data_IF_371494059532
#
_entry.id   IF_371494059532
#
_cell.length_a   1.000
_cell.length_b   1.000
_cell.length_c   1.000
_cell.angle_alpha   90.00
_cell.angle_beta   90.00
_cell.angle_gamma   90.00
#
_symmetry.space_group_name_H-M   'P 1'
#
loop_
_entity.id
_entity.type
_entity.pdbx_description
1 polymer ?
#
# COMPACT_ATOMS: atom_id res chain seq x y z
N UNK A 1 31.31 26.33 -22.33
CA UNK A 1 29.70 26.37 -22.33
C UNK A 1 28.90 25.62 -21.11
N UNK A 2 28.35 26.56 -20.37
CA UNK A 2 27.48 25.78 -19.09
C UNK A 2 26.74 24.82 -19.74
N UNK A 3 26.66 23.77 -19.39
CA UNK A 3 26.03 22.75 -19.65
C UNK A 3 24.46 23.13 -18.70
N UNK A 4 23.44 23.15 -19.18
CA UNK A 4 22.37 23.16 -18.29
C UNK A 4 21.78 22.19 -18.16
N UNK A 5 21.87 21.35 -16.94
CA UNK A 5 21.18 19.98 -16.76
C UNK A 5 19.27 20.48 -17.06
N UNK A 6 18.70 20.42 -17.90
CA UNK A 6 17.17 20.52 -17.44
C UNK A 6 16.77 20.05 -16.21
N UNK A 7 16.11 20.81 -15.37
CA UNK A 7 15.13 19.86 -14.16
C UNK A 7 14.53 18.98 -15.12
N UNK A 8 14.31 17.86 -14.71
CA UNK A 8 13.93 16.37 -15.40
C UNK A 8 12.16 16.84 -14.52
N UNK A 9 10.79 16.49 -14.81
CA UNK A 9 9.71 16.15 -14.04
C UNK A 9 9.80 15.24 -13.49
N UNK A 10 10.25 15.07 -12.45
CA UNK A 10 10.20 13.87 -11.87
C UNK A 10 8.52 13.18 -11.03
N UNK A 11 8.12 14.41 -11.04
CA UNK A 11 6.30 14.46 -10.43
C UNK A 11 5.51 13.38 -10.87
N UNK A 12 5.56 13.10 -12.36
CA UNK A 12 4.68 12.16 -13.03
C UNK A 12 5.32 10.71 -12.35
N UNK A 13 6.73 10.42 -12.52
CA UNK A 13 7.29 9.05 -12.21
C UNK A 13 6.79 8.96 -10.52
N UNK A 14 6.93 9.77 -9.60
CA UNK A 14 6.16 9.86 -8.25
C UNK A 14 4.91 9.78 -8.17
N UNK A 15 4.36 10.12 -8.87
CA UNK A 15 2.53 9.77 -8.77
C UNK A 15 2.42 8.18 -8.90
N UNK A 16 3.26 8.32 -10.10
CA UNK A 16 2.96 7.05 -10.61
C UNK A 16 3.16 5.69 -9.42
N UNK A 17 4.66 6.11 -9.40
CA UNK A 17 4.69 4.74 -8.31
C UNK A 17 3.85 4.83 -6.65
N UNK A 18 3.46 6.14 -6.65
CA UNK A 18 2.46 6.62 -5.14
C UNK A 18 1.08 5.94 -5.20
N UNK A 19 0.43 5.67 -6.78
CA UNK A 19 -0.54 5.38 -6.73
C UNK A 19 -0.45 3.62 -7.25
N UNK A 20 0.57 3.24 -7.78
CA UNK A 20 0.87 1.44 -8.50
C UNK A 20 1.14 1.13 -6.83
N UNK A 21 2.68 1.63 -6.30
CA UNK A 21 3.20 0.93 -5.32
C UNK A 21 2.64 1.26 -3.67
N UNK A 22 1.54 3.13 -3.73
CA UNK A 22 1.11 2.81 -2.30
C UNK A 22 -0.33 1.95 -2.55
N UNK A 23 -0.93 1.73 -3.96
CA UNK A 23 -1.94 0.60 -3.89
C UNK A 23 -1.75 -0.51 -3.60
N UNK A 24 -0.70 -1.23 -4.02
CA UNK A 24 -0.18 -2.36 -3.57
C UNK A 24 0.27 -2.50 -1.68
N UNK A 25 0.59 -1.15 -1.27
CA UNK A 25 0.86 -1.60 -0.01
C UNK A 25 -0.46 -1.89 0.72
N UNK A 26 -1.22 -0.43 0.05
CA UNK A 26 -2.37 -0.68 0.63
C UNK A 26 -3.35 -1.63 0.84
N UNK A 27 -3.44 -2.41 -0.21
CA UNK A 27 -4.10 -3.75 -0.48
C UNK A 27 -3.67 -4.84 0.68
N UNK A 28 -2.28 -4.85 0.60
CA UNK A 28 -1.44 -5.54 1.44
C UNK A 28 -1.45 -5.74 2.85
N UNK A 29 -1.58 -4.19 3.06
CA UNK A 29 -1.51 -4.52 4.77
C UNK A 29 -3.33 -4.51 5.58
N UNK A 30 -4.06 -3.70 4.54
CA UNK A 30 -5.67 -4.29 4.49
C UNK A 30 -5.85 -5.73 4.38
N UNK A 31 -5.14 -6.54 3.33
CA UNK A 31 -5.10 -8.12 3.53
C UNK A 31 -5.02 -8.24 4.88
N UNK A 32 -3.55 -7.69 5.59
CA UNK A 32 -3.10 -8.47 6.97
C UNK A 32 -4.48 -8.80 7.78
N UNK A 33 -5.07 -7.10 7.68
CA UNK A 33 -6.30 -6.75 8.95
C UNK A 33 -7.58 -7.82 8.42
N UNK A 34 -7.85 -8.22 7.48
CA UNK A 34 -8.53 -9.35 6.94
C UNK A 34 -8.73 -10.18 7.34
N UNK A 35 -7.55 -10.72 7.14
CA UNK A 35 -7.02 -12.04 7.51
C UNK A 35 -7.36 -12.47 8.93
N UNK A 36 -6.01 -11.57 9.74
CA UNK A 36 -5.93 -11.67 11.23
C UNK A 36 -6.39 -10.29 12.30
N UNK A 37 -7.30 -9.83 11.48
CA UNK A 37 -8.47 -9.33 12.52
C UNK A 37 -9.08 -9.53 13.31
N UNK A 38 -9.76 -9.15 14.20
CA UNK A 38 -10.61 -9.74 15.41
C UNK A 38 -12.01 -10.57 15.02
N UNK A 39 -11.86 -10.08 13.52
CA UNK A 39 -13.07 -12.18 13.23
C UNK A 39 -12.51 -12.32 11.92
N UNK A 40 -11.62 -13.26 11.79
CA UNK A 40 -11.20 -13.91 10.43
C UNK A 40 -11.88 -14.63 9.91
N UNK A 41 -11.46 -14.91 8.38
CA UNK A 41 -12.23 -15.25 7.58
C UNK A 41 -12.99 -16.32 7.71
N UNK A 42 -12.61 -16.83 8.72
CA UNK A 42 -12.96 -18.49 9.63
C UNK A 42 -13.97 -18.59 10.56
N UNK A 43 -14.63 -17.22 10.91
CA UNK A 43 -15.32 -17.25 11.55
C UNK A 43 -17.10 -17.23 11.18
N UNK A 44 -17.81 -17.93 11.47
CA UNK A 44 -19.50 -17.81 11.04
C UNK A 44 -19.78 -16.65 11.73
N UNK A 45 -19.67 -15.74 10.53
CA UNK A 45 -19.92 -14.47 11.00
C UNK A 45 -21.47 -13.87 10.85
N UNK A 46 -22.29 -13.50 11.43
CA UNK A 46 -23.57 -12.50 11.06
C UNK A 46 -23.51 -11.76 9.91
N UNK A 47 -24.50 -11.38 8.81
CA UNK A 47 -24.34 -10.29 8.05
C UNK A 47 -24.27 -9.30 8.09
N UNK A 48 -25.02 -8.50 9.14
CA UNK A 48 -24.12 -7.34 9.66
C UNK A 48 -22.87 -7.14 9.80
N UNK A 49 -22.13 -7.76 10.46
CA UNK A 49 -20.69 -8.10 10.75
C UNK A 49 -20.11 -7.93 9.25
N UNK A 50 -20.57 -9.04 8.39
CA UNK A 50 -19.86 -8.97 7.35
C UNK A 50 -19.87 -7.36 6.63
N UNK A 51 -20.42 -6.83 6.38
CA UNK A 51 -21.23 -5.28 6.30
C UNK A 51 -19.88 -4.42 7.14
N UNK A 52 -19.99 -4.37 8.21
CA UNK A 52 -19.05 -3.32 8.86
C UNK A 52 -17.56 -3.75 8.85
N UNK A 53 -17.55 -5.17 8.56
CA UNK A 53 -15.92 -5.36 8.42
C UNK A 53 -16.10 -5.35 6.83
N UNK A 54 -16.48 -4.78 5.47
CA UNK A 54 -16.26 -4.85 4.40
C UNK A 54 -16.01 -2.93 4.16
N UNK A 55 -17.12 -2.45 5.16
CA UNK A 55 -16.78 -1.20 4.94
C UNK A 55 -15.98 -0.93 5.54
N UNK A 56 -15.63 -0.95 6.84
CA UNK A 56 -13.94 -1.01 7.47
C UNK A 56 -12.82 -1.27 7.00
N UNK A 57 -12.42 -2.25 5.92
CA UNK A 57 -11.49 -2.32 5.50
C UNK A 57 -11.70 -1.53 3.90
N UNK A 58 -12.64 -0.96 3.52
CA UNK A 58 -12.70 -0.39 2.36
C UNK A 58 -12.29 0.96 2.97
N UNK A 59 -12.71 1.60 3.77
CA UNK A 59 -12.36 3.28 4.64
C UNK A 59 -10.99 2.45 4.91
N UNK A 60 -10.52 1.72 5.34
CA UNK A 60 -9.06 1.87 6.02
C UNK A 60 -8.07 1.72 5.18
N UNK A 61 -8.63 1.41 3.50
CA UNK A 61 -7.73 1.55 2.24
C UNK A 61 -7.37 2.49 1.64
N UNK A 62 -8.36 3.04 2.05
CA UNK A 62 -8.05 4.92 1.20
C UNK A 62 -7.09 5.71 2.26
N UNK A 63 -7.27 6.07 3.38
CA UNK A 63 -5.75 6.77 4.99
C UNK A 63 -4.69 6.06 4.31
N UNK A 64 -4.32 4.91 4.24
CA UNK A 64 -3.26 4.07 3.83
C UNK A 64 -2.75 4.32 2.68
N UNK A 65 -3.53 4.55 1.52
CA UNK A 65 -3.25 4.91 -0.09
C UNK A 65 -2.51 6.12 0.22
N UNK A 66 -4.02 7.15 0.66
CA UNK A 66 -2.99 8.65 0.20
C UNK A 66 -1.66 9.02 1.01
N UNK A 67 -1.62 8.26 2.35
CA UNK A 67 -0.36 8.47 3.31
C UNK A 67 0.55 8.25 2.58
N UNK A 68 0.97 6.74 1.71
CA UNK A 68 1.93 6.18 1.24
C UNK A 68 2.21 7.24 -0.54
N UNK A 69 0.52 7.48 -1.03
CA UNK A 69 1.07 8.51 -2.31
C UNK A 69 2.02 9.78 -1.78
N UNK A 70 1.31 10.63 -0.14
CA UNK A 70 1.98 11.99 0.03
C UNK A 70 3.46 11.60 0.54
N UNK A 71 3.97 10.73 0.94
CA UNK A 71 5.10 10.14 0.84
C UNK A 71 6.29 9.95 -0.42
N UNK A 72 5.67 9.75 -1.31
CA UNK A 72 5.83 9.40 -2.47
C UNK A 72 6.95 11.08 -3.13
N UNK A 73 6.22 11.82 -2.36
CA UNK A 73 6.98 13.26 -2.28
C UNK A 73 7.87 13.89 -1.97
N UNK A 74 8.37 13.28 -0.80
CA UNK A 74 9.29 13.03 -0.04
C UNK A 74 10.88 12.60 -0.39
N UNK A 75 10.80 11.64 -1.13
CA UNK A 75 11.38 10.92 -1.91
C UNK A 75 12.62 11.59 -2.78
N UNK A 76 13.63 11.68 -3.15
CA UNK A 76 14.73 12.73 -4.02
C UNK A 76 14.05 12.47 -5.26
N UNK A 77 14.36 11.11 -5.54
CA UNK A 77 13.76 10.90 -7.13
C UNK A 77 12.71 10.16 -7.84
N UNK A 78 12.15 9.63 -8.77
CA UNK A 78 11.25 8.82 -8.72
C UNK A 78 11.55 7.20 -8.35
N UNK A 79 13.10 6.97 -9.19
CA UNK A 79 13.12 5.86 -9.42
C UNK A 79 13.59 5.47 -7.99
N UNK A 80 13.62 6.44 -6.58
CA UNK A 80 13.95 6.21 -5.17
C UNK A 80 12.64 5.89 -4.86
N UNK A 81 11.59 6.32 -5.37
CA UNK A 81 9.86 6.02 -4.77
C UNK A 81 9.38 5.04 -5.21
N UNK A 82 10.05 4.24 -6.62
CA UNK A 82 9.51 3.17 -6.82
C UNK A 82 10.32 2.03 -6.22
N UNK A 83 11.82 2.04 -5.92
CA UNK A 83 12.26 0.91 -5.10
C UNK A 83 11.86 0.83 -3.76
N UNK A 84 11.27 1.94 -3.07
CA UNK A 84 11.20 2.37 -1.51
C UNK A 84 9.85 1.39 -1.40
N UNK A 85 8.44 2.10 -2.21
CA UNK A 85 7.34 1.81 -2.35
C UNK A 85 7.28 0.00 -2.35
N UNK A 86 7.77 -0.44 -3.93
CA UNK A 86 7.92 -1.99 -3.90
C UNK A 86 8.69 -2.80 -3.17
N UNK A 87 9.44 -2.10 -2.77
CA UNK A 87 10.37 -2.89 -1.49
C UNK A 87 9.59 -3.06 -0.34
N UNK A 88 8.62 -1.66 0.18
CA UNK A 88 8.04 -1.90 1.54
C UNK A 88 6.46 -3.15 1.03
N UNK A 89 6.19 -2.47 -0.03
CA UNK A 89 4.98 -3.35 -0.36
C UNK A 89 4.98 -5.15 -0.73
N UNK A 90 6.21 -5.17 -1.21
CA UNK A 90 6.99 -6.57 -1.04
C UNK A 90 7.48 -7.49 0.28
N UNK A 91 7.99 -6.43 0.54
CA UNK A 91 7.84 -7.18 2.32
C UNK A 91 6.55 -7.15 3.43
N UNK A 92 5.79 -6.53 2.96
CA UNK A 92 4.08 -6.57 3.61
C UNK A 92 3.62 -7.44 2.69
N UNK A 93 3.44 -8.05 1.66
CA UNK A 93 2.73 -9.24 1.17
C UNK A 93 3.83 -10.62 1.21
N UNK A 94 5.12 -10.77 1.41
CA UNK A 94 6.11 -11.58 2.12
C UNK A 94 5.38 -11.83 3.69
N UNK A 95 5.36 -11.13 4.39
CA UNK A 95 4.41 -11.16 5.55
C UNK A 95 3.49 -12.31 5.83
N UNK A 96 2.88 -11.29 4.48
CA UNK A 96 1.02 -11.77 4.59
C UNK A 96 0.96 -13.14 3.77
N UNK A 97 2.07 -13.79 3.20
CA UNK A 97 2.24 -14.94 2.68
C UNK A 97 2.91 -16.11 3.75
N UNK A 98 3.88 -15.60 4.73
CA UNK A 98 4.84 -16.40 5.65
C UNK A 98 3.11 -16.55 6.51
N UNK A 99 2.66 -15.20 7.07
CA UNK A 99 1.47 -15.57 8.14
C UNK A 99 0.41 -16.54 7.42
N UNK A 100 0.02 -16.40 6.36
CA UNK A 100 -0.91 -17.38 5.82
C UNK A 100 -0.02 -18.75 5.39
N UNK A 101 0.80 -18.85 5.21
CA UNK A 101 1.31 -20.69 4.56
C UNK A 101 1.51 -21.11 6.16
N UNK A 102 1.79 -20.13 7.53
CA UNK A 102 1.57 -21.13 9.33
C UNK A 102 0.33 -21.43 9.57
N UNK A 103 -0.47 -20.39 8.78
CA UNK A 103 -1.92 -20.39 10.14
C UNK A 103 -2.71 -21.76 9.21
#
# INVERSE_FOLDING_TARGET
MKNYTPIQPDWLSKTLAGVIGGGLLSFSMVGLFAWFGPSGLTSSISGTELLWRTQFNMWLSVPIWLLALSFTYMFRSGAQAWLYLLSVSAACFAVLAILRGVS
#
